data_IF_383255825144
#
_entry.id   IF_383255825144
#
_cell.length_a   1.000
_cell.length_b   1.000
_cell.length_c   1.000
_cell.angle_alpha   90.00
_cell.angle_beta   90.00
_cell.angle_gamma   90.00
#
_symmetry.space_group_name_H-M   'P 1'
#
loop_
_entity.id
_entity.type
_entity.pdbx_description
1 polymer ?
#
# COMPACT_ATOMS: atom_id res chain seq x y z
N UNK A 1 6.69 -0.32 -25.21
CA UNK A 1 5.88 0.08 -24.15
C UNK A 1 6.25 -0.96 -22.71
N UNK A 2 7.21 -1.52 -22.02
CA UNK A 2 7.37 -2.47 -21.28
C UNK A 2 6.77 -2.19 -19.86
N UNK A 3 5.31 -2.84 -19.97
CA UNK A 3 4.69 -3.07 -19.00
C UNK A 3 5.65 -3.60 -17.58
N UNK A 4 5.72 -2.57 -16.45
CA UNK A 4 7.07 -3.30 -15.37
C UNK A 4 5.33 -4.14 -14.64
N UNK A 5 5.97 -5.43 -14.74
CA UNK A 5 4.52 -6.26 -13.97
C UNK A 5 5.64 -5.71 -12.97
N UNK A 6 5.07 -5.24 -11.71
CA UNK A 6 5.49 -4.99 -10.41
C UNK A 6 4.80 -6.76 -9.91
N UNK A 7 5.38 -7.54 -9.49
CA UNK A 7 5.52 -8.34 -8.68
C UNK A 7 4.66 -7.68 -7.11
N UNK A 8 3.13 -7.87 -7.18
CA UNK A 8 2.50 -7.26 -6.46
C UNK A 8 2.13 -7.76 -5.30
N UNK A 9 3.33 -7.24 -3.84
CA UNK A 9 3.19 -7.65 -2.84
C UNK A 9 2.92 -6.64 -1.81
N UNK A 10 1.47 -7.28 -0.91
CA UNK A 10 2.03 -5.96 0.10
C UNK A 10 2.90 -6.50 0.86
N UNK A 11 3.06 -4.77 1.77
CA UNK A 11 4.07 -5.46 2.88
C UNK A 11 3.27 -5.81 4.29
N UNK A 12 2.37 -5.66 4.29
CA UNK A 12 1.78 -6.37 6.00
C UNK A 12 2.31 -7.90 5.58
N UNK A 13 2.80 -8.18 7.01
CA UNK A 13 2.90 -9.43 7.13
C UNK A 13 2.00 -10.41 6.74
N UNK A 14 2.27 -11.70 6.33
CA UNK A 14 1.17 -12.65 6.28
C UNK A 14 0.08 -12.06 4.88
N UNK A 15 -0.25 -11.00 4.79
CA UNK A 15 -1.09 -10.67 3.74
C UNK A 15 -1.00 -11.47 2.59
N UNK A 16 0.07 -11.31 2.16
CA UNK A 16 0.72 -12.20 0.84
C UNK A 16 0.53 -14.08 1.20
N UNK A 17 0.07 -14.47 2.12
CA UNK A 17 -0.06 -15.68 2.35
C UNK A 17 -1.68 -16.12 1.81
N UNK A 18 -2.08 -17.09 1.03
CA UNK A 18 -2.99 -17.39 0.68
C UNK A 18 -4.00 -16.57 0.14
N UNK A 19 -2.95 -15.73 -1.46
CA UNK A 19 -4.03 -14.84 -2.38
C UNK A 19 -5.18 -15.26 -3.08
N UNK A 20 -6.44 -15.49 -2.55
CA UNK A 20 -7.49 -16.24 -3.39
C UNK A 20 -8.18 -15.18 -3.80
N UNK A 21 -8.04 -13.76 -3.26
CA UNK A 21 -8.95 -12.76 -3.88
C UNK A 21 -8.00 -11.73 -4.73
N UNK A 22 -8.87 -11.33 -5.69
CA UNK A 22 -8.36 -9.85 -6.49
C UNK A 22 -7.62 -9.01 -5.74
N UNK A 23 -6.16 -8.45 -5.43
CA UNK A 23 -5.96 -7.17 -5.26
C UNK A 23 -5.46 -5.93 -5.98
N UNK A 24 -6.07 -5.04 -5.29
CA UNK A 24 -5.27 -3.54 -5.66
C UNK A 24 -4.46 -3.11 -4.99
N UNK A 25 -3.35 -2.84 -5.73
CA UNK A 25 -1.79 -2.47 -4.86
C UNK A 25 -2.18 -0.89 -4.46
N UNK A 26 -1.81 -0.09 -3.72
CA UNK A 26 -1.46 1.46 -4.00
C UNK A 26 -0.15 1.06 -3.33
N UNK A 27 0.29 2.51 -3.69
CA UNK A 27 2.06 3.06 -3.48
C UNK A 27 1.70 4.18 -2.29
N UNK A 28 2.92 4.04 -1.55
CA UNK A 28 3.17 4.34 0.04
C UNK A 28 3.02 5.92 -0.60
N UNK A 29 2.90 7.05 0.10
CA UNK A 29 2.52 8.47 -0.04
C UNK A 29 4.15 8.80 0.09
N UNK A 30 4.57 10.16 -0.48
CA UNK A 30 5.57 10.66 -0.73
C UNK A 30 6.09 11.22 0.69
N UNK A 31 5.02 12.06 1.02
CA UNK A 31 5.22 12.83 1.96
C UNK A 31 5.49 12.62 3.20
N UNK A 32 6.59 12.74 4.34
CA UNK A 32 7.26 11.80 4.93
C UNK A 32 6.32 11.68 5.94
N UNK A 33 5.47 12.50 6.81
CA UNK A 33 4.49 12.37 8.07
C UNK A 33 3.25 11.46 7.40
N UNK A 34 2.90 11.62 6.05
CA UNK A 34 1.53 10.36 6.19
C UNK A 34 2.14 8.88 5.62
N UNK A 35 3.82 8.60 5.02
CA UNK A 35 4.52 7.51 4.99
C UNK A 35 4.70 7.11 6.66
N UNK A 36 5.11 7.81 7.31
CA UNK A 36 5.42 7.50 8.79
C UNK A 36 3.91 7.06 9.45
N UNK A 37 3.20 7.81 9.01
CA UNK A 37 1.55 7.41 9.53
C UNK A 37 1.06 6.01 8.81
N UNK A 38 1.43 5.58 7.56
CA UNK A 38 1.16 4.42 7.29
C UNK A 38 1.98 3.39 7.59
N UNK A 39 3.22 3.07 7.71
CA UNK A 39 4.10 2.12 8.19
C UNK A 39 3.74 2.05 9.63
N UNK A 40 3.39 3.05 10.65
CA UNK A 40 3.20 2.83 11.87
C UNK A 40 1.57 1.87 12.05
N UNK A 41 1.16 2.28 11.20
CA UNK A 41 -0.67 1.68 10.96
C UNK A 41 -0.14 -0.01 10.60
N UNK A 42 0.79 0.13 10.00
CA UNK A 42 0.89 -1.38 9.18
C UNK A 42 2.30 -2.27 10.38
N UNK A 43 2.57 -1.51 11.11
CA UNK A 43 3.40 -2.19 12.31
C UNK A 43 4.33 -2.45 11.99
N UNK A 44 4.59 -1.71 10.65
CA UNK A 44 6.53 -2.18 9.77
C UNK A 44 7.30 -0.69 9.90
N UNK A 45 7.96 -0.86 11.45
CA UNK A 45 8.79 0.05 11.85
C UNK A 45 9.98 -0.10 11.48
N UNK A 46 10.13 -1.54 10.89
CA UNK A 46 11.65 -1.59 10.71
C UNK A 46 11.49 -1.00 9.15
N UNK A 47 10.85 -0.37 8.20
CA UNK A 47 10.76 0.08 7.26
C UNK A 47 11.13 1.87 7.24
N UNK A 48 11.36 2.40 8.81
CA UNK A 48 11.96 3.61 8.95
C UNK A 48 12.89 3.53 8.35
N UNK A 49 13.64 3.16 8.20
CA UNK A 49 15.19 3.54 7.85
C UNK A 49 14.97 3.79 6.35
N UNK A 50 14.44 3.31 5.54
CA UNK A 50 14.30 3.37 4.23
C UNK A 50 13.65 4.60 3.71
N UNK A 51 12.92 5.64 4.55
CA UNK A 51 12.41 6.77 3.88
C UNK A 51 11.32 6.35 2.90
N UNK A 52 10.61 7.84 3.02
CA UNK A 52 9.80 7.61 2.26
C UNK A 52 9.38 7.27 0.90
N UNK A 53 10.83 8.33 0.11
CA UNK A 53 11.07 8.27 -1.29
C UNK A 53 10.94 6.71 -1.89
N UNK A 54 11.82 5.80 -1.34
CA UNK A 54 12.17 4.89 -1.38
C UNK A 54 11.05 3.38 -1.22
N UNK A 55 10.02 3.90 -0.09
CA UNK A 55 8.89 3.26 0.45
C UNK A 55 7.61 3.41 -1.09
N UNK A 56 7.58 4.70 -1.42
CA UNK A 56 7.06 4.95 -2.41
C UNK A 56 7.10 4.18 -3.60
N UNK A 57 8.56 4.11 -3.95
CA UNK A 57 9.13 3.53 -5.21
C UNK A 57 8.73 2.22 -5.47
N UNK A 58 9.52 1.13 -3.61
CA UNK A 58 9.09 -0.34 -3.18
C UNK A 58 8.00 -1.10 -2.90
N UNK A 59 7.58 -0.33 -2.26
CA UNK A 59 6.65 -1.00 -1.01
C UNK A 59 5.21 -0.61 -1.72
N UNK A 60 4.13 -1.70 -1.43
CA UNK A 60 2.90 -1.52 -1.55
C UNK A 60 1.98 -1.92 -0.94
N UNK A 61 0.82 -1.22 -0.41
CA UNK A 61 -0.31 -1.35 0.35
C UNK A 61 -1.62 -2.67 -0.49
N UNK A 62 -1.69 -3.41 -0.13
CA UNK A 62 -3.43 -4.16 -0.80
C UNK A 62 -4.76 -2.82 -0.22
N UNK A 63 -5.82 -2.91 -1.04
CA UNK A 63 -7.15 -1.94 -0.85
C UNK A 63 -7.72 -2.57 0.63
N UNK A 64 -7.41 -4.08 0.47
CA UNK A 64 -7.85 -4.67 1.97
C UNK A 64 -7.41 -4.32 3.01
N UNK A 65 -6.28 -3.71 3.53
CA UNK A 65 -5.84 -2.81 4.88
C UNK A 65 -6.36 -1.04 4.63
N UNK A 66 -7.62 -0.99 3.50
CA UNK A 66 -8.04 0.42 4.30
C UNK A 66 -9.77 0.27 3.99
N UNK A 67 -10.41 1.08 4.50
CA UNK A 67 -12.04 0.74 4.88
C UNK A 67 -11.93 1.55 3.11
N UNK A 68 -13.44 0.49 2.84
CA UNK A 68 -13.69 0.92 1.87
C UNK A 68 -14.16 2.63 1.30
N UNK A 69 -14.65 3.39 2.08
CA UNK A 69 -14.48 4.56 1.80
C UNK A 69 -13.67 5.32 1.23
N UNK A 70 -12.38 4.88 1.22
CA UNK A 70 -11.12 5.63 1.05
C UNK A 70 -10.62 4.85 -0.33
N UNK A 71 -11.02 4.16 -1.15
CA UNK A 71 -10.57 4.00 -2.48
C UNK A 71 -11.94 3.98 -3.52
N UNK A 72 -11.41 4.14 -4.92
CA UNK A 72 -12.53 3.26 -5.65
C UNK A 72 -12.00 2.80 -6.75
N UNK A 73 -11.95 1.70 -6.96
CA UNK A 73 -11.82 0.63 -7.68
C UNK A 73 -12.72 0.32 -8.91
N UNK A 74 -12.44 0.76 -9.97
CA UNK A 74 -12.89 0.69 -11.41
C UNK A 74 -12.04 -0.16 -12.37
N UNK A 75 -13.12 -0.81 -13.45
CA UNK A 75 -12.46 -1.88 -14.55
C UNK A 75 -11.11 -1.80 -14.48
N UNK A 76 -10.49 -0.34 -14.53
CA UNK A 76 -9.37 0.45 -15.46
C UNK A 76 -8.52 0.51 -14.73
N UNK A 77 -9.02 1.12 -13.23
CA UNK A 77 -8.40 1.64 -12.13
C UNK A 77 -8.53 1.52 -11.04
N UNK A 78 -7.38 1.92 -10.12
CA UNK A 78 -7.50 1.99 -8.65
C UNK A 78 -7.34 3.20 -8.07
N UNK A 79 -7.74 4.05 -7.09
CA UNK A 79 -7.42 5.28 -6.48
C UNK A 79 -7.81 5.23 -5.29
N UNK A 80 -6.80 5.99 -4.56
CA UNK A 80 -6.58 5.64 -3.00
C UNK A 80 -7.17 7.48 -2.53
N UNK A 81 -7.87 7.39 -1.39
CA UNK A 81 -8.11 9.01 -1.17
C UNK A 81 -6.45 9.70 -0.65
N UNK A 82 -6.37 10.94 -0.57
CA UNK A 82 -4.84 11.55 -0.17
C UNK A 82 -4.99 11.22 1.43
N UNK A 83 -6.07 11.83 2.01
CA UNK A 83 -6.52 11.33 3.24
C UNK A 83 -6.60 9.68 3.78
N UNK A 84 -6.26 9.05 2.96
CA UNK A 84 -6.85 7.33 3.24
C UNK A 84 -5.15 6.63 4.15
N UNK A 85 -5.72 6.08 5.60
CA UNK A 85 -4.74 5.53 6.33
C UNK A 85 -4.55 4.20 6.26
N UNK A 86 -4.30 3.09 6.66
CA UNK A 86 -4.65 1.52 6.71
C UNK A 86 -5.01 1.58 8.21
N UNK A 87 -6.40 0.82 8.01
CA UNK A 87 -6.18 0.46 9.25
C UNK A 87 -6.98 -1.05 9.66
N UNK A 88 -6.39 -2.09 8.82
CA UNK A 88 -5.91 -3.09 9.47
C UNK A 88 -4.90 -4.13 9.23
N UNK A 89 -4.32 -5.11 10.01
CA UNK A 89 -3.23 -5.52 9.36
C UNK A 89 -3.48 -7.15 9.13
#
# INVERSE_FOLDING_TARGET
>A
MYAQKSSGWCVVKDCNKNIVEKRHFFRFPKEHDRWLQWIRACERLDLEASGAEYAHRIYRLCHLHFEEKWYNISKSRAILHPDAVPTKL
#
